data_IF_991908204361
#
_entry.id   IF_991908204361
#
_cell.length_a   1.000
_cell.length_b   1.000
_cell.length_c   1.000
_cell.angle_alpha   90.00
_cell.angle_beta   90.00
_cell.angle_gamma   90.00
#
_symmetry.space_group_name_H-M   'P 1'
#
loop_
_entity.id
_entity.type
_entity.pdbx_description
1 polymer ?
2 non-polymer ?
3 non-polymer ?
4 water ?
#
# COMPACT_ATOMS: atom_id res chain seq x y z
N UNK A 2 -7.01 -45.35 15.82
CA UNK A 2 -5.56 -45.20 15.62
C UNK A 2 -4.82 -44.97 16.97
N UNK A 3 -3.55 -45.33 17.01
CA UNK A 3 -2.67 -45.03 18.15
C UNK A 3 -2.23 -43.55 18.06
N UNK A 4 -1.49 -43.10 19.07
CA UNK A 4 -1.07 -41.70 19.16
C UNK A 4 -0.06 -41.39 18.06
N UNK A 5 0.75 -42.36 17.67
CA UNK A 5 1.72 -42.16 16.57
C UNK A 5 1.04 -41.88 15.22
N UNK A 6 0.00 -42.65 14.90
CA UNK A 6 -0.77 -42.52 13.66
C UNK A 6 -1.57 -41.25 13.67
N UNK A 7 -2.19 -40.88 14.78
CA UNK A 7 -2.97 -39.62 14.89
C UNK A 7 -2.08 -38.42 14.71
N UNK A 8 -0.88 -38.45 15.28
CA UNK A 8 0.10 -37.39 15.12
C UNK A 8 0.54 -37.30 13.66
N UNK A 9 0.79 -38.43 12.99
CA UNK A 9 1.22 -38.47 11.61
C UNK A 9 0.17 -37.90 10.68
N UNK A 10 -1.10 -38.19 10.92
CA UNK A 10 -2.23 -37.64 10.14
C UNK A 10 -2.32 -36.13 10.35
N UNK A 11 -2.32 -35.70 11.59
CA UNK A 11 -2.32 -34.29 11.96
C UNK A 11 -1.17 -33.49 11.39
N UNK A 12 0.02 -34.06 11.37
CA UNK A 12 1.22 -33.46 10.85
C UNK A 12 1.14 -33.39 9.32
N UNK A 13 0.65 -34.40 8.63
CA UNK A 13 0.54 -34.36 7.16
C UNK A 13 -0.36 -33.15 6.79
N UNK A 14 -1.47 -33.00 7.49
CA UNK A 14 -2.40 -31.88 7.26
C UNK A 14 -1.80 -30.55 7.59
N UNK A 15 -1.09 -30.46 8.70
CA UNK A 15 -0.49 -29.21 9.15
C UNK A 15 0.62 -28.78 8.20
N UNK A 16 1.46 -29.70 7.80
CA UNK A 16 2.51 -29.50 6.81
C UNK A 16 1.98 -28.97 5.48
N UNK A 17 0.86 -29.53 5.00
CA UNK A 17 0.26 -29.07 3.77
C UNK A 17 -0.18 -27.62 3.94
N UNK A 18 -0.84 -27.31 5.03
CA UNK A 18 -1.28 -25.96 5.36
C UNK A 18 -0.11 -25.01 5.45
N UNK A 19 0.97 -25.38 6.12
CA UNK A 19 2.19 -24.56 6.18
C UNK A 19 2.70 -24.25 4.78
N UNK A 20 2.76 -25.24 3.90
CA UNK A 20 3.22 -25.06 2.53
C UNK A 20 2.32 -24.08 1.77
N UNK A 21 1.01 -24.18 1.95
CA UNK A 21 0.06 -23.26 1.34
C UNK A 21 0.31 -21.85 1.77
N UNK A 22 0.46 -21.62 3.06
CA UNK A 22 0.57 -20.28 3.63
C UNK A 22 1.94 -19.68 3.26
N UNK A 23 3.01 -20.49 3.25
CA UNK A 23 4.34 -20.07 2.83
C UNK A 23 4.31 -19.54 1.40
N UNK A 24 3.59 -20.23 0.52
CA UNK A 24 3.46 -19.81 -0.88
C UNK A 24 2.65 -18.53 -0.96
N UNK A 25 1.56 -18.43 -0.20
CA UNK A 25 0.70 -17.24 -0.22
C UNK A 25 1.42 -16.00 0.30
N UNK A 26 2.25 -16.13 1.31
CA UNK A 26 2.90 -15.04 1.96
C UNK A 26 4.14 -14.58 1.20
N UNK A 27 4.62 -15.37 0.25
CA UNK A 27 5.72 -14.95 -0.62
C UNK A 27 5.23 -14.03 -1.77
N UNK A 28 3.92 -13.81 -1.94
CA UNK A 28 3.39 -12.88 -2.95
C UNK A 28 3.93 -11.49 -2.65
N UNK A 29 4.37 -10.81 -3.68
CA UNK A 29 4.73 -9.41 -3.61
C UNK A 29 3.77 -8.58 -4.42
N UNK A 30 2.51 -8.99 -4.47
CA UNK A 30 1.49 -8.18 -5.08
C UNK A 30 1.05 -7.23 -3.94
N UNK A 31 1.31 -5.97 -4.10
CA UNK A 31 0.85 -4.90 -3.20
C UNK A 31 -0.31 -4.09 -3.80
N UNK A 32 -0.73 -4.41 -5.01
CA UNK A 32 -1.87 -3.80 -5.66
C UNK A 32 -1.39 -2.69 -6.58
N UNK A 33 -2.30 -2.27 -7.47
CA UNK A 33 -2.14 -1.24 -8.50
C UNK A 33 -2.95 0.06 -8.24
N UNK A 34 -3.94 -0.03 -7.35
CA UNK A 34 -4.93 1.01 -7.05
C UNK A 34 -5.63 0.76 -5.73
N UNK A 35 -6.46 1.66 -5.25
CA UNK A 35 -7.06 1.57 -3.92
C UNK A 35 -8.02 0.37 -3.81
N UNK A 36 -8.74 0.04 -4.89
CA UNK A 36 -9.72 -1.04 -4.90
C UNK A 36 -9.01 -2.39 -4.78
N UNK A 37 -7.92 -2.58 -5.52
CA UNK A 37 -7.12 -3.80 -5.50
C UNK A 37 -6.27 -3.93 -4.25
N UNK A 38 -5.77 -2.84 -3.65
CA UNK A 38 -5.11 -2.91 -2.33
C UNK A 38 -6.14 -3.29 -1.30
N UNK A 39 -7.37 -2.79 -1.40
CA UNK A 39 -8.44 -3.11 -0.43
C UNK A 39 -8.83 -4.57 -0.49
N UNK A 40 -8.86 -5.14 -1.69
CA UNK A 40 -9.08 -6.59 -1.90
C UNK A 40 -7.94 -7.40 -1.33
N UNK A 41 -6.70 -6.97 -1.50
CA UNK A 41 -5.53 -7.62 -0.89
C UNK A 41 -5.55 -7.55 0.63
N UNK A 42 -5.98 -6.44 1.21
CA UNK A 42 -6.11 -6.28 2.65
C UNK A 42 -7.21 -7.19 3.22
N UNK A 43 -8.34 -7.33 2.55
CA UNK A 43 -9.44 -8.23 2.98
C UNK A 43 -8.94 -9.70 2.96
N UNK A 44 -8.24 -10.05 1.88
CA UNK A 44 -7.64 -11.38 1.67
C UNK A 44 -6.65 -11.65 2.76
N UNK A 45 -5.85 -10.66 3.11
CA UNK A 45 -4.81 -10.82 4.08
C UNK A 45 -5.42 -10.91 5.47
N UNK A 46 -6.46 -10.16 5.79
CA UNK A 46 -7.18 -10.32 7.06
C UNK A 46 -7.64 -11.78 7.24
N UNK A 47 -8.23 -12.36 6.20
CA UNK A 47 -8.79 -13.73 6.28
C UNK A 47 -7.64 -14.71 6.48
N UNK A 48 -6.51 -14.47 5.84
CA UNK A 48 -5.35 -15.31 6.01
C UNK A 48 -4.79 -15.21 7.44
N UNK A 49 -4.78 -14.02 8.03
CA UNK A 49 -4.28 -13.78 9.37
C UNK A 49 -5.22 -14.42 10.40
N UNK A 50 -6.53 -14.45 10.11
CA UNK A 50 -7.50 -15.14 10.93
C UNK A 50 -7.29 -16.67 10.83
N UNK A 51 -6.92 -17.15 9.67
CA UNK A 51 -6.61 -18.56 9.43
C UNK A 51 -5.35 -18.98 10.20
N UNK A 52 -4.32 -18.13 10.19
CA UNK A 52 -3.09 -18.36 10.90
C UNK A 52 -3.39 -18.39 12.42
N UNK A 53 -4.21 -17.47 12.89
CA UNK A 53 -4.60 -17.39 14.30
C UNK A 53 -5.33 -18.64 14.74
N UNK A 54 -6.19 -19.16 13.88
CA UNK A 54 -6.95 -20.36 14.13
C UNK A 54 -6.01 -21.59 14.13
N UNK A 55 -4.94 -21.56 13.39
CA UNK A 55 -3.96 -22.61 13.43
C UNK A 55 -2.98 -22.59 14.62
N UNK A 56 -2.86 -21.49 15.35
CA UNK A 56 -1.90 -21.42 16.48
C UNK A 56 -2.33 -22.42 17.57
N UNK A 57 -3.67 -22.54 17.78
CA UNK A 57 -4.28 -23.65 18.62
C UNK A 57 -4.13 -25.07 18.02
N UNK A 58 -4.24 -25.21 16.71
CA UNK A 58 -3.91 -26.48 16.04
C UNK A 58 -2.49 -26.90 16.40
N UNK A 59 -1.57 -25.94 16.34
CA UNK A 59 -0.16 -26.10 16.70
C UNK A 59 0.02 -26.49 18.16
N UNK A 60 -0.75 -25.92 19.08
CA UNK A 60 -0.67 -26.26 20.51
C UNK A 60 -1.04 -27.70 20.72
N UNK A 61 -2.08 -28.16 20.04
CA UNK A 61 -2.53 -29.50 20.10
C UNK A 61 -1.49 -30.47 19.52
N UNK A 62 -0.88 -30.18 18.40
CA UNK A 62 0.15 -31.00 17.78
C UNK A 62 1.37 -31.06 18.70
N UNK A 63 1.71 -29.95 19.36
CA UNK A 63 2.75 -29.87 20.37
C UNK A 63 2.48 -30.74 21.58
N UNK A 64 1.24 -30.75 22.06
CA UNK A 64 0.81 -31.61 23.17
C UNK A 64 0.89 -33.07 22.74
N UNK A 65 0.49 -33.38 21.52
CA UNK A 65 0.58 -34.73 20.99
C UNK A 65 2.04 -35.17 20.90
N UNK A 66 2.93 -34.29 20.47
CA UNK A 66 4.37 -34.55 20.32
C UNK A 66 4.99 -34.76 21.67
N UNK A 67 4.60 -33.99 22.66
CA UNK A 67 5.13 -34.12 24.01
C UNK A 67 4.71 -35.43 24.64
N UNK A 68 3.47 -35.90 24.40
CA UNK A 68 3.00 -37.20 24.94
C UNK A 68 3.76 -38.34 24.25
N UNK A 69 3.95 -38.24 22.95
CA UNK A 69 4.71 -39.20 22.16
C UNK A 69 6.15 -39.32 22.59
N UNK A 70 6.76 -38.18 22.96
CA UNK A 70 8.15 -38.15 23.38
C UNK A 70 8.40 -38.82 24.75
N UNK A 71 7.37 -39.03 25.56
CA UNK A 71 7.52 -39.82 26.80
C UNK A 71 7.49 -41.33 26.58
N UNK A 72 7.15 -41.79 25.38
CA UNK A 72 7.00 -43.21 25.10
C UNK A 72 8.35 -43.93 25.14
N UNK A 73 8.31 -45.15 25.60
CA UNK A 73 9.36 -46.14 25.55
C UNK A 73 9.21 -47.13 24.39
N UNK A 74 8.20 -46.98 23.55
CA UNK A 74 7.81 -48.00 22.56
C UNK A 74 8.56 -47.83 21.23
N UNK A 75 9.06 -46.64 20.96
CA UNK A 75 9.75 -46.36 19.71
C UNK A 75 10.75 -45.23 19.90
N UNK A 76 11.63 -45.09 18.93
CA UNK A 76 12.58 -44.01 18.87
C UNK A 76 11.80 -42.75 18.51
N UNK A 77 11.83 -41.77 19.40
CA UNK A 77 11.03 -40.55 19.35
C UNK A 77 11.73 -39.41 18.63
N UNK A 78 12.88 -39.64 18.00
CA UNK A 78 13.67 -38.58 17.39
C UNK A 78 12.96 -37.99 16.18
N UNK A 79 12.21 -38.77 15.40
CA UNK A 79 11.41 -38.22 14.27
C UNK A 79 10.28 -37.34 14.76
N UNK A 80 9.65 -37.67 15.88
CA UNK A 80 8.65 -36.82 16.48
C UNK A 80 9.25 -35.52 16.95
N UNK A 81 10.39 -35.57 17.61
CA UNK A 81 11.08 -34.37 18.10
C UNK A 81 11.47 -33.43 16.96
N UNK A 82 12.00 -33.99 15.88
CA UNK A 82 12.43 -33.27 14.68
C UNK A 82 11.26 -32.63 13.99
N UNK A 83 10.12 -33.32 13.89
CA UNK A 83 8.87 -32.79 13.29
C UNK A 83 8.26 -31.67 14.07
N UNK A 84 8.21 -31.83 15.39
CA UNK A 84 7.77 -30.79 16.28
C UNK A 84 8.61 -29.51 16.10
N UNK A 85 9.93 -29.62 16.10
CA UNK A 85 10.82 -28.49 15.91
C UNK A 85 10.47 -27.78 14.60
N UNK A 86 10.30 -28.54 13.53
CA UNK A 86 10.13 -27.99 12.19
C UNK A 86 8.79 -27.30 12.05
N UNK A 87 7.71 -27.88 12.53
CA UNK A 87 6.37 -27.26 12.46
C UNK A 87 6.35 -25.95 13.26
N UNK A 88 7.02 -25.92 14.41
CA UNK A 88 7.13 -24.70 15.22
C UNK A 88 7.95 -23.63 14.54
N UNK A 89 9.07 -23.98 13.92
CA UNK A 89 9.95 -23.04 13.24
C UNK A 89 9.23 -22.47 12.00
N UNK A 90 8.49 -23.30 11.28
CA UNK A 90 7.74 -22.89 10.10
C UNK A 90 6.60 -22.01 10.48
N UNK A 91 5.91 -22.31 11.59
CA UNK A 91 4.81 -21.51 12.03
C UNK A 91 5.26 -20.12 12.47
N UNK A 92 6.33 -20.02 13.24
CA UNK A 92 6.88 -18.75 13.65
C UNK A 92 7.37 -17.92 12.47
N UNK A 93 7.92 -18.54 11.44
CA UNK A 93 8.29 -17.82 10.22
C UNK A 93 7.07 -17.31 9.48
N UNK A 94 5.99 -18.08 9.41
CA UNK A 94 4.74 -17.65 8.83
C UNK A 94 4.19 -16.43 9.56
N UNK A 95 4.25 -16.40 10.89
CA UNK A 95 3.76 -15.25 11.67
C UNK A 95 4.61 -14.02 11.34
N UNK A 96 5.91 -14.17 11.16
CA UNK A 96 6.80 -13.04 10.79
C UNK A 96 6.50 -12.57 9.39
N UNK A 97 6.29 -13.49 8.46
CA UNK A 97 5.99 -13.15 7.06
C UNK A 97 4.62 -12.50 6.94
N UNK A 98 3.66 -12.93 7.75
CA UNK A 98 2.34 -12.40 7.75
C UNK A 98 2.39 -10.95 8.28
N UNK A 99 3.14 -10.66 9.32
CA UNK A 99 3.29 -9.29 9.86
C UNK A 99 4.01 -8.40 8.84
N UNK A 100 4.97 -8.92 8.10
CA UNK A 100 5.72 -8.13 7.09
C UNK A 100 4.84 -7.80 5.92
N UNK A 101 4.01 -8.74 5.48
CA UNK A 101 3.11 -8.55 4.37
C UNK A 101 1.98 -7.56 4.76
N UNK A 102 1.49 -7.64 5.99
CA UNK A 102 0.52 -6.68 6.54
C UNK A 102 1.06 -5.24 6.51
N UNK A 103 2.32 -5.06 6.93
CA UNK A 103 2.97 -3.73 6.96
C UNK A 103 3.12 -3.18 5.55
N UNK A 104 3.46 -4.05 4.60
CA UNK A 104 3.60 -3.65 3.20
C UNK A 104 2.28 -3.37 2.52
N UNK A 105 1.23 -4.10 2.84
CA UNK A 105 -0.10 -3.84 2.34
C UNK A 105 -0.68 -2.51 2.89
N UNK A 106 -0.43 -2.21 4.15
CA UNK A 106 -0.87 -0.96 4.78
C UNK A 106 -0.09 0.21 4.18
N UNK A 107 1.18 -0.02 3.90
CA UNK A 107 2.03 0.97 3.22
C UNK A 107 1.49 1.23 1.83
N UNK A 108 1.10 0.18 1.12
CA UNK A 108 0.58 0.28 -0.21
C UNK A 108 -0.75 0.99 -0.24
N UNK A 109 -1.59 0.77 0.76
CA UNK A 109 -2.85 1.43 0.85
C UNK A 109 -2.60 2.96 1.04
N UNK A 110 -1.68 3.31 1.91
CA UNK A 110 -1.33 4.73 2.15
C UNK A 110 -0.82 5.40 0.88
N UNK A 111 -0.03 4.70 0.12
CA UNK A 111 0.54 5.17 -1.12
C UNK A 111 -0.54 5.39 -2.18
N UNK A 112 -1.47 4.47 -2.32
CA UNK A 112 -2.54 4.55 -3.32
C UNK A 112 -3.59 5.55 -2.94
N UNK A 113 -3.79 5.78 -1.65
CA UNK A 113 -4.63 6.85 -1.17
C UNK A 113 -3.97 8.20 -1.48
N UNK A 114 -2.67 8.31 -1.29
CA UNK A 114 -1.87 9.49 -1.63
C UNK A 114 -1.97 9.79 -3.12
N UNK A 115 -1.91 8.77 -3.97
CA UNK A 115 -2.09 8.95 -5.40
C UNK A 115 -3.46 9.45 -5.73
N UNK A 116 -4.51 8.98 -5.04
CA UNK A 116 -5.86 9.49 -5.24
C UNK A 116 -5.97 10.96 -4.81
N UNK A 117 -5.33 11.34 -3.71
CA UNK A 117 -5.27 12.72 -3.24
C UNK A 117 -4.54 13.59 -4.26
N UNK A 118 -3.48 13.08 -4.87
CA UNK A 118 -2.73 13.79 -5.89
C UNK A 118 -3.61 13.94 -7.13
N UNK A 119 -4.41 12.93 -7.50
CA UNK A 119 -5.32 13.00 -8.64
C UNK A 119 -6.33 14.11 -8.47
N UNK A 120 -6.85 14.31 -7.26
CA UNK A 120 -7.79 15.40 -6.96
C UNK A 120 -7.13 16.75 -7.15
N UNK A 121 -5.89 16.89 -6.72
CA UNK A 121 -5.13 18.10 -7.00
C UNK A 121 -4.81 18.30 -8.45
N UNK A 122 -4.49 17.25 -9.19
CA UNK A 122 -4.24 17.35 -10.63
C UNK A 122 -5.51 17.68 -11.40
N UNK A 123 -6.69 17.29 -10.92
CA UNK A 123 -7.97 17.65 -11.55
C UNK A 123 -8.22 19.12 -11.34
N UNK A 124 -7.92 19.66 -10.15
CA UNK A 124 -7.95 21.09 -9.85
C UNK A 124 -7.04 21.89 -10.78
N UNK A 125 -5.79 21.45 -10.91
CA UNK A 125 -4.79 22.06 -11.77
C UNK A 125 -5.31 22.08 -13.21
N UNK A 126 -5.89 20.98 -13.68
CA UNK A 126 -6.31 20.84 -15.07
C UNK A 126 -7.47 21.79 -15.38
N UNK A 127 -8.41 21.99 -14.43
CA UNK A 127 -9.55 22.92 -14.57
C UNK A 127 -9.02 24.33 -14.72
N UNK A 128 -8.05 24.71 -13.87
CA UNK A 128 -7.43 26.03 -13.95
C UNK A 128 -6.59 26.23 -15.20
N UNK A 129 -5.95 25.18 -15.71
CA UNK A 129 -5.09 25.21 -16.90
C UNK A 129 -5.98 25.50 -18.12
N UNK A 130 -7.19 24.91 -18.15
CA UNK A 130 -8.14 25.13 -19.24
C UNK A 130 -8.60 26.61 -19.31
N UNK A 131 -8.77 27.24 -18.14
CA UNK A 131 -9.11 28.66 -18.03
C UNK A 131 -8.02 29.56 -18.59
N UNK A 132 -6.77 29.35 -18.19
CA UNK A 132 -5.66 30.18 -18.68
C UNK A 132 -5.16 29.82 -20.10
N UNK A 133 -5.68 28.76 -20.73
CA UNK A 133 -5.41 28.41 -22.15
C UNK A 133 -6.21 29.25 -23.15
N UNK A 134 -7.10 30.14 -22.64
CA UNK A 134 -7.80 31.11 -23.46
C UNK A 134 -6.80 31.99 -24.24
N UNK A 135 -6.99 32.06 -25.55
CA UNK A 135 -6.31 32.98 -26.43
C UNK A 135 -7.18 34.19 -26.79
N UNK A 136 -8.13 34.57 -25.92
CA UNK A 136 -8.87 35.86 -26.01
C UNK A 136 -8.11 36.87 -25.14
N UNK A 137 -7.57 37.88 -25.74
CA UNK A 137 -6.84 38.97 -25.08
C UNK A 137 -7.58 40.30 -25.11
N UNK A 138 -8.81 40.34 -25.63
CA UNK A 138 -9.68 41.49 -25.51
C UNK A 138 -9.67 42.26 -26.82
N UNK A 139 -10.85 42.47 -27.39
CA UNK A 139 -11.02 43.26 -28.62
C UNK A 139 -10.63 44.74 -28.48
N UNK A 140 -10.78 45.29 -27.27
CA UNK A 140 -10.52 46.72 -26.99
C UNK A 140 -10.02 46.94 -25.54
N UNK A 141 -9.84 48.22 -25.16
CA UNK A 141 -9.38 48.65 -23.82
C UNK A 141 -10.36 48.22 -22.73
N UNK A 142 -11.66 48.40 -22.97
CA UNK A 142 -12.66 47.92 -22.00
C UNK A 142 -12.65 46.39 -21.84
N UNK A 143 -12.47 45.65 -22.95
CA UNK A 143 -12.55 44.19 -22.99
C UNK A 143 -11.39 43.52 -22.29
N UNK A 144 -10.18 44.05 -22.46
CA UNK A 144 -8.96 43.57 -21.80
C UNK A 144 -8.97 43.94 -20.33
N UNK A 145 -9.62 45.08 -19.97
CA UNK A 145 -9.74 45.51 -18.55
C UNK A 145 -10.62 44.53 -17.74
N UNK A 146 -11.66 43.97 -18.40
CA UNK A 146 -12.54 42.97 -17.79
C UNK A 146 -11.81 41.60 -17.67
N UNK A 147 -11.03 41.21 -18.70
CA UNK A 147 -10.15 39.99 -18.66
C UNK A 147 -9.01 40.08 -17.68
N UNK A 148 -8.49 41.28 -17.43
CA UNK A 148 -7.33 41.50 -16.56
C UNK A 148 -7.80 41.34 -15.11
N UNK A 149 -9.01 41.82 -14.79
CA UNK A 149 -9.67 41.63 -13.48
C UNK A 149 -10.05 40.16 -13.21
N UNK A 150 -10.56 39.41 -14.21
CA UNK A 150 -10.74 37.90 -14.11
C UNK A 150 -9.42 37.17 -13.88
N UNK A 151 -8.34 37.63 -14.51
CA UNK A 151 -7.06 36.96 -14.48
C UNK A 151 -6.39 37.21 -13.13
N UNK A 152 -6.56 38.38 -12.49
CA UNK A 152 -5.95 38.67 -11.18
C UNK A 152 -6.61 37.81 -10.11
N UNK A 153 -7.92 37.58 -10.24
CA UNK A 153 -8.68 36.65 -9.36
C UNK A 153 -8.17 35.21 -9.50
N UNK A 154 -7.87 34.77 -10.71
CA UNK A 154 -7.33 33.46 -10.97
C UNK A 154 -5.92 33.32 -10.39
N UNK A 155 -5.08 34.35 -10.52
CA UNK A 155 -3.71 34.33 -9.99
C UNK A 155 -3.74 34.27 -8.46
N UNK A 156 -4.68 34.98 -7.82
CA UNK A 156 -4.90 34.93 -6.38
C UNK A 156 -5.40 33.54 -5.93
N UNK A 157 -6.21 32.85 -6.74
CA UNK A 157 -6.61 31.45 -6.49
C UNK A 157 -5.40 30.53 -6.54
N UNK A 158 -4.48 30.69 -7.50
CA UNK A 158 -3.29 29.83 -7.61
C UNK A 158 -2.40 30.06 -6.40
N UNK A 159 -2.22 31.32 -5.98
CA UNK A 159 -1.37 31.63 -4.81
C UNK A 159 -1.94 31.07 -3.52
N UNK A 160 -3.28 31.10 -3.37
CA UNK A 160 -3.97 30.59 -2.18
C UNK A 160 -3.98 29.07 -2.15
N UNK A 161 -3.86 28.41 -3.29
CA UNK A 161 -3.80 26.95 -3.41
C UNK A 161 -2.40 26.40 -3.21
N UNK A 162 -1.37 27.22 -3.32
CA UNK A 162 0.01 26.78 -3.25
C UNK A 162 0.36 26.02 -1.97
N UNK A 163 -0.14 26.40 -0.77
CA UNK A 163 0.06 25.57 0.42
C UNK A 163 -0.43 24.13 0.28
N UNK A 164 -1.55 23.91 -0.40
CA UNK A 164 -2.04 22.57 -0.70
C UNK A 164 -1.07 21.79 -1.61
N UNK A 165 -0.52 22.46 -2.61
CA UNK A 165 0.49 21.84 -3.50
C UNK A 165 1.76 21.47 -2.67
N UNK A 166 2.23 22.36 -1.81
CA UNK A 166 3.39 22.13 -0.95
C UNK A 166 3.09 20.94 -0.02
N UNK A 167 1.86 20.81 0.49
CA UNK A 167 1.40 19.73 1.37
C UNK A 167 1.51 18.38 0.68
N UNK A 168 1.18 18.31 -0.61
CA UNK A 168 1.33 17.12 -1.43
C UNK A 168 2.79 16.75 -1.59
N UNK A 169 3.65 17.73 -1.88
CA UNK A 169 5.10 17.53 -1.94
C UNK A 169 5.70 17.08 -0.60
N UNK A 170 5.23 17.63 0.51
CA UNK A 170 5.72 17.30 1.85
C UNK A 170 5.33 15.88 2.20
N UNK A 171 4.09 15.52 1.90
CA UNK A 171 3.60 14.17 2.19
C UNK A 171 4.32 13.13 1.33
N UNK A 172 4.48 13.44 0.06
CA UNK A 172 5.16 12.62 -0.92
C UNK A 172 6.60 12.41 -0.50
N UNK A 173 7.33 13.40 0.05
CA UNK A 173 8.70 13.24 0.52
C UNK A 173 8.71 12.22 1.66
N UNK A 174 7.80 12.36 2.63
CA UNK A 174 7.71 11.42 3.77
C UNK A 174 7.45 10.01 3.32
N UNK A 175 6.51 9.84 2.38
CA UNK A 175 6.16 8.51 1.87
C UNK A 175 7.30 7.89 1.10
N UNK A 176 8.02 8.71 0.32
CA UNK A 176 9.17 8.25 -0.45
C UNK A 176 10.32 7.80 0.47
N UNK A 177 10.63 8.61 1.47
CA UNK A 177 11.70 8.35 2.45
C UNK A 177 11.43 7.13 3.29
N UNK A 178 10.16 6.84 3.60
CA UNK A 178 9.76 5.69 4.45
C UNK A 178 9.39 4.44 3.66
N UNK A 179 9.50 4.52 2.33
CA UNK A 179 9.01 3.52 1.42
C UNK A 179 9.91 2.28 1.58
N UNK A 180 9.27 1.11 1.58
CA UNK A 180 9.89 -0.18 1.46
C UNK A 180 9.42 -0.99 0.25
N UNK A 181 8.35 -0.58 -0.45
CA UNK A 181 7.80 -1.41 -1.56
C UNK A 181 8.22 -1.01 -2.97
N UNK A 182 8.99 0.06 -3.08
CA UNK A 182 9.45 0.63 -4.35
C UNK A 182 8.95 2.06 -4.47
N UNK A 183 9.82 2.96 -4.90
CA UNK A 183 9.54 4.37 -5.01
C UNK A 183 9.40 4.80 -6.47
N UNK A 184 9.50 3.91 -7.47
CA UNK A 184 9.50 4.32 -8.86
C UNK A 184 8.23 5.04 -9.25
N UNK A 185 7.09 4.62 -8.75
CA UNK A 185 5.81 5.23 -9.15
C UNK A 185 5.64 6.57 -8.45
N UNK A 186 5.90 6.65 -7.15
CA UNK A 186 5.79 7.91 -6.43
C UNK A 186 6.76 8.99 -6.92
N UNK A 187 7.98 8.59 -7.25
CA UNK A 187 8.95 9.51 -7.85
C UNK A 187 8.45 10.07 -9.16
N UNK A 188 7.91 9.21 -10.03
CA UNK A 188 7.41 9.65 -11.33
C UNK A 188 6.21 10.56 -11.15
N UNK A 189 5.33 10.24 -10.21
CA UNK A 189 4.09 10.97 -9.99
C UNK A 189 4.35 12.33 -9.38
N UNK A 190 5.30 12.41 -8.45
CA UNK A 190 5.71 13.66 -7.84
C UNK A 190 6.35 14.59 -8.88
N UNK A 191 7.26 14.09 -9.72
CA UNK A 191 7.86 14.88 -10.80
C UNK A 191 6.79 15.39 -11.76
N UNK A 192 5.84 14.54 -12.10
CA UNK A 192 4.76 14.84 -13.09
C UNK A 192 3.79 15.87 -12.49
N UNK A 193 3.60 15.80 -11.18
CA UNK A 193 2.77 16.72 -10.42
C UNK A 193 3.40 18.10 -10.41
N UNK A 194 4.68 18.20 -10.13
CA UNK A 194 5.39 19.46 -10.15
C UNK A 194 5.31 20.04 -11.57
N UNK A 195 5.52 19.24 -12.60
CA UNK A 195 5.41 19.69 -14.00
C UNK A 195 4.05 20.30 -14.26
N UNK A 196 2.97 19.70 -13.76
CA UNK A 196 1.58 20.14 -13.92
C UNK A 196 1.40 21.48 -13.22
N UNK A 197 1.91 21.64 -11.99
CA UNK A 197 1.80 22.89 -11.27
C UNK A 197 2.61 24.02 -11.95
N UNK A 198 3.84 23.75 -12.34
CA UNK A 198 4.72 24.74 -13.00
C UNK A 198 4.14 25.14 -14.35
N UNK A 199 3.52 24.20 -15.06
CA UNK A 199 2.88 24.47 -16.35
C UNK A 199 1.72 25.41 -16.15
N UNK A 200 0.88 25.15 -15.16
CA UNK A 200 -0.24 26.03 -14.84
C UNK A 200 0.27 27.41 -14.44
N UNK A 201 1.26 27.50 -13.57
CA UNK A 201 1.80 28.78 -13.11
C UNK A 201 2.38 29.58 -14.29
N UNK A 202 3.07 28.90 -15.20
CA UNK A 202 3.79 29.51 -16.34
C UNK A 202 2.75 30.00 -17.33
N UNK A 203 1.68 29.24 -17.56
CA UNK A 203 0.67 29.54 -18.55
C UNK A 203 -0.14 30.72 -18.02
N UNK A 204 -0.51 30.71 -16.74
CA UNK A 204 -1.12 31.84 -16.04
C UNK A 204 -0.28 33.14 -16.10
N UNK A 205 1.02 33.05 -15.93
CA UNK A 205 1.90 34.21 -15.95
C UNK A 205 2.04 34.74 -17.38
N UNK A 206 2.10 33.86 -18.38
CA UNK A 206 2.22 34.24 -19.80
C UNK A 206 0.96 34.93 -20.26
N UNK A 207 -0.18 34.46 -19.77
CA UNK A 207 -1.47 35.01 -20.16
C UNK A 207 -1.60 36.39 -19.50
N UNK A 208 -1.21 36.50 -18.23
CA UNK A 208 -1.22 37.76 -17.50
C UNK A 208 -0.39 38.84 -18.17
N UNK A 209 0.81 38.50 -18.64
CA UNK A 209 1.64 39.41 -19.40
C UNK A 209 0.98 39.88 -20.70
N UNK A 210 0.27 38.97 -21.36
CA UNK A 210 -0.48 39.29 -22.61
C UNK A 210 -1.72 40.12 -22.40
N UNK A 211 -2.22 40.19 -21.18
CA UNK A 211 -3.33 41.07 -20.78
C UNK A 211 -2.94 42.46 -20.25
N UNK A 212 -1.66 42.83 -20.29
CA UNK A 212 -1.15 44.10 -19.72
C UNK A 212 -1.23 45.23 -20.73
X LIG B 1 -9.12 19.88 -4.36
X LIG C 1 4.40 -45.96 26.39
X LIG C 1 3.47 -47.08 26.62
X LIG C 1 5.77 -46.52 26.40
X LIG C 1 4.15 -45.46 25.02
X LIG C 1 4.24 -44.89 27.40
#
# INVERSE_FOLDING_TARGET
MANKQQNFNTGIKDFDFWLSEVEALLASEDYGKDLASVNNLLKKHQLLEADISAHEDRLKDLNSQADSLMTSSAFDTSQVKDKRETINGRFQRIKSMAAARRAKLNESHRLHQFFRDMDDEESWIKEKKLLVSSEDYGRDLTGVQNLRKKHKRLEAELAAHEPAIQGVLDTGKKLSDDNTIGKEEIQQRLAQFVDHWKELKQLAAARGQRLEESLE
K K
PO4 P O1 O2 O3 O4
#
